data_IF_824246960950
#
_entry.id   IF_824246960950
#
_cell.length_a   1.000
_cell.length_b   1.000
_cell.length_c   1.000
_cell.angle_alpha   90.00
_cell.angle_beta   90.00
_cell.angle_gamma   90.00
#
_symmetry.space_group_name_H-M   'P 1'
#
loop_
_entity.id
_entity.type
_entity.pdbx_description
1 polymer ?
#
# COMPACT_ATOMS: atom_id res chain seq x y z
N UNK A 1 2.78 12.58 -1.07
CA UNK A 1 2.15 11.37 -0.35
C UNK A 1 1.91 11.67 1.10
N UNK A 2 0.55 11.82 0.98
CA UNK A 2 -0.32 11.93 2.60
C UNK A 2 -0.27 10.64 3.28
N UNK A 3 -0.35 10.80 4.74
CA UNK A 3 -0.03 9.80 5.81
C UNK A 3 -1.52 10.64 6.87
N UNK A 4 -2.36 10.17 7.01
CA UNK A 4 -3.47 10.21 7.95
C UNK A 4 -3.78 8.92 9.14
N UNK A 5 -3.68 9.64 10.22
CA UNK A 5 -4.39 9.02 11.20
C UNK A 5 -5.95 9.23 11.65
N UNK A 6 -6.36 7.91 11.06
CA UNK A 6 -8.17 8.09 11.41
C UNK A 6 -8.05 7.85 12.75
N UNK A 7 -9.67 7.66 13.08
CA UNK A 7 -9.85 7.92 14.38
C UNK A 7 -9.94 6.57 14.90
N UNK A 8 -9.88 5.30 13.90
CA UNK A 8 -10.00 3.95 14.37
C UNK A 8 -8.64 3.22 14.67
N UNK A 9 -7.93 4.67 14.71
CA UNK A 9 -6.54 4.56 15.32
C UNK A 9 -5.57 3.86 14.14
N UNK A 10 -5.93 3.80 13.00
CA UNK A 10 -5.11 3.32 11.47
C UNK A 10 -4.79 4.63 11.21
N UNK A 11 -3.29 4.61 10.59
CA UNK A 11 -2.17 4.99 9.91
C UNK A 11 -3.10 4.43 8.42
N UNK A 12 -3.66 5.64 7.75
CA UNK A 12 -4.11 5.61 6.56
C UNK A 12 -2.62 6.21 5.32
N UNK A 13 -1.96 5.47 4.29
CA UNK A 13 -0.96 6.14 3.77
C UNK A 13 -1.34 5.94 2.24
N UNK A 14 -1.36 7.46 1.55
CA UNK A 14 -1.63 7.30 0.02
C UNK A 14 -1.15 8.01 -1.07
N UNK A 15 -0.13 7.19 -2.13
CA UNK A 15 0.10 8.00 -2.92
C UNK A 15 -0.44 9.09 -3.35
N UNK A 16 0.17 10.19 -4.21
CA UNK A 16 -0.44 11.16 -5.01
C UNK A 16 -0.16 11.67 -6.31
N UNK A 17 1.41 10.59 -6.44
CA UNK A 17 1.72 10.48 -7.48
C UNK A 17 2.45 9.62 -7.86
N UNK A 18 3.03 9.07 -9.07
CA UNK A 18 3.64 7.76 -9.64
C UNK A 18 4.72 7.38 -9.28
N UNK A 19 5.22 8.33 -8.79
CA UNK A 19 7.07 8.20 -8.03
C UNK A 19 6.55 7.61 -7.14
N UNK A 20 5.33 8.36 -5.70
CA UNK A 20 5.44 7.97 -4.43
C UNK A 20 4.56 6.18 -4.22
N UNK A 21 3.41 5.89 -5.61
CA UNK A 21 3.12 4.95 -5.55
C UNK A 21 4.13 4.10 -5.62
N UNK A 22 5.23 3.97 -6.58
CA UNK A 22 6.46 2.86 -6.49
C UNK A 22 7.33 3.31 -5.12
N UNK A 23 7.64 3.89 -4.92
CA UNK A 23 8.16 4.15 -3.66
C UNK A 23 7.36 3.40 -2.22
N UNK A 24 6.54 3.77 -2.00
CA UNK A 24 5.77 3.07 -1.57
C UNK A 24 5.33 1.51 -1.40
N UNK A 25 5.21 1.40 -2.52
CA UNK A 25 5.26 -0.38 -2.99
C UNK A 25 6.67 -0.48 -2.37
N UNK A 26 7.74 -0.32 -2.95
CA UNK A 26 8.97 -1.05 -2.82
C UNK A 26 9.02 -0.96 -1.24
N UNK A 27 8.68 -0.04 -0.57
CA UNK A 27 8.71 0.38 0.89
C UNK A 27 7.79 -0.81 1.92
N UNK A 28 6.93 -0.82 1.12
CA UNK A 28 5.73 -1.97 2.08
C UNK A 28 6.66 -3.13 1.83
N UNK A 29 7.47 -3.59 0.99
CA UNK A 29 7.46 -4.88 0.19
C UNK A 29 8.88 -5.46 1.45
N UNK A 30 9.44 -4.52 1.83
CA UNK A 30 10.88 -4.45 2.65
C UNK A 30 10.71 -4.29 3.76
N UNK A 31 9.81 -3.52 4.60
CA UNK A 31 9.15 -3.44 5.88
C UNK A 31 8.00 -4.06 6.48
N UNK A 32 7.22 -4.35 5.78
CA UNK A 32 6.16 -5.14 6.38
C UNK A 32 5.81 -6.32 6.33
N UNK A 33 6.73 -6.62 5.66
CA UNK A 33 7.55 -8.10 5.89
C UNK A 33 6.12 -9.57 5.65
N UNK A 34 4.81 -9.24 5.63
CA UNK A 34 3.60 -9.72 5.92
C UNK A 34 3.69 -10.33 4.76
N UNK A 35 3.84 -11.70 4.79
CA UNK A 35 2.52 -12.80 4.34
C UNK A 35 1.25 -12.34 4.73
N UNK A 36 0.58 -11.87 3.85
CA UNK A 36 -0.75 -11.61 3.78
C UNK A 36 -1.88 -12.65 4.39
N UNK A 37 -1.19 -13.88 3.51
CA UNK A 37 -1.64 -14.93 3.30
C UNK A 37 -1.29 -15.95 4.81
N UNK A 38 -0.37 -15.72 5.65
CA UNK A 38 0.27 -16.05 6.46
C UNK A 38 -0.47 -15.76 7.69
N UNK A 39 -1.35 -16.16 8.17
CA UNK A 39 -2.54 -15.71 9.56
C UNK A 39 -1.03 -15.97 10.60
N UNK A 40 -0.05 -16.67 10.43
CA UNK A 40 0.29 -17.37 11.99
C UNK A 40 1.85 -16.38 11.97
N UNK A 41 2.42 -15.32 11.00
CA UNK A 41 2.74 -14.30 11.02
C UNK A 41 3.00 -13.41 12.22
N UNK A 42 3.58 -13.59 13.81
CA UNK A 42 3.75 -13.13 14.57
C UNK A 42 4.73 -11.73 14.33
N UNK A 43 4.35 -10.55 13.77
CA UNK A 43 4.88 -9.56 13.69
C UNK A 43 3.56 -8.33 14.61
N UNK A 44 3.88 -7.42 15.47
CA UNK A 44 3.05 -6.35 15.91
C UNK A 44 2.52 -6.03 14.72
N UNK A 45 0.91 -6.29 14.51
CA UNK A 45 0.08 -6.01 13.30
C UNK A 45 0.23 -4.06 13.66
N UNK A 46 1.15 -3.59 12.43
CA UNK A 46 1.44 -2.20 12.99
C UNK A 46 0.04 -1.73 11.84
N UNK A 47 -0.92 -1.02 12.53
CA UNK A 47 -2.37 -0.80 11.95
C UNK A 47 -2.20 0.59 10.97
N UNK A 48 -1.39 -0.36 9.88
CA UNK A 48 -1.18 0.63 8.89
C UNK A 48 -2.11 0.43 7.58
N UNK A 49 -2.75 1.06 6.46
CA UNK A 49 -3.53 0.36 5.54
C UNK A 49 -3.15 1.11 4.62
N UNK A 50 -2.20 0.56 3.12
CA UNK A 50 -1.98 1.28 2.40
C UNK A 50 -2.24 1.11 1.20
N UNK A 51 -2.84 2.83 0.73
CA UNK A 51 -4.04 2.73 -0.25
C UNK A 51 -3.32 2.65 -1.76
N UNK A 52 -3.52 2.00 -2.36
CA UNK A 52 -3.11 2.13 -3.96
C UNK A 52 -4.09 2.28 -4.60
N UNK A 53 -5.49 2.16 -4.55
CA UNK A 53 -6.83 2.38 -4.95
C UNK A 53 -6.99 3.30 -6.67
N UNK A 54 -6.38 4.04 -6.73
CA UNK A 54 -5.78 4.94 -7.88
C UNK A 54 -4.99 4.68 -8.56
N UNK A 55 -3.96 3.43 -8.63
CA UNK A 55 -2.90 2.80 -8.82
C UNK A 55 -3.08 1.37 -8.84
N UNK A 56 -3.44 0.70 -8.48
CA UNK A 56 -3.93 -0.57 -8.88
C UNK A 56 -4.62 -0.95 -9.98
N UNK A 57 -3.95 -2.09 -10.93
CA UNK A 57 -4.89 -2.86 -11.87
C UNK A 57 -4.63 -4.22 -11.98
N UNK A 58 -6.31 -4.71 -11.37
CA UNK A 58 -6.27 -6.25 -11.55
C UNK A 58 -5.86 -6.89 -13.15
N UNK A 59 -4.56 -7.75 -13.66
CA UNK A 59 -4.59 -7.97 -14.83
C UNK A 59 -4.78 -9.80 -14.43
N UNK A 60 -4.77 -10.29 -15.80
CA UNK A 60 -4.78 -11.94 -15.21
C UNK A 60 -3.44 -12.20 -14.89
N UNK A 61 -2.53 -11.42 -14.70
CA UNK A 61 -1.02 -12.04 -13.97
C UNK A 61 -0.82 -11.39 -12.91
N UNK A 62 -2.12 -10.88 -12.30
CA UNK A 62 -2.00 -10.66 -10.87
C UNK A 62 -2.27 -9.11 -10.47
N UNK A 63 -2.35 -8.04 -9.62
CA UNK A 63 -1.85 -6.62 -9.63
C UNK A 63 -0.77 -6.04 -9.59
N UNK A 64 -0.90 -5.54 -10.64
CA UNK A 64 0.29 -4.39 -11.10
C UNK A 64 -0.50 -3.18 -10.79
N UNK A 65 0.83 -2.01 -10.44
CA UNK A 65 0.61 -0.70 -10.77
C UNK A 65 0.84 0.12 -12.04
N UNK A 66 -0.05 0.98 -12.03
CA UNK A 66 0.12 2.28 -13.70
C UNK A 66 0.35 3.12 -13.26
N UNK A 67 0.88 4.12 -13.82
CA UNK A 67 1.12 5.41 -13.89
C UNK A 67 -0.22 6.13 -13.87
N UNK A 68 -0.70 6.89 -12.97
CA UNK A 68 -1.92 7.69 -13.19
C UNK A 68 -2.03 8.75 -14.65
N UNK A 69 -3.01 8.24 -15.34
CA UNK A 69 -3.19 9.01 -16.56
C UNK A 69 -3.80 10.28 -15.91
N UNK A 70 -3.08 11.48 -16.63
CA UNK A 70 -3.02 13.23 -16.38
C UNK A 70 -4.63 13.57 -16.76
N UNK A 71 -5.06 13.63 -15.57
CA UNK A 71 -6.59 14.52 -16.32
C UNK A 71 -6.91 16.01 -16.82
#
# INVERSE_FOLDING_TARGET
MKATIRADGFLLVSAETDLEAYALQRWARENLGADWFDATARQPQAKIILDWSDWLVITPSGPELRAKVPT
#
